data_IF_643891959449
#
_entry.id   IF_643891959449
#
_cell.length_a   1.000
_cell.length_b   1.000
_cell.length_c   1.000
_cell.angle_alpha   90.00
_cell.angle_beta   90.00
_cell.angle_gamma   90.00
#
_symmetry.space_group_name_H-M   'P 1'
#
loop_
_entity.id
_entity.type
_entity.pdbx_description
1 polymer ?
#
# COMPACT_ATOMS: atom_id res chain seq x y z
N UNK A 1 0.97 20.69 -3.88
CA UNK A 1 -0.50 20.84 -3.78
C UNK A 1 -0.93 20.79 -5.47
N UNK A 2 -0.31 21.77 -6.12
CA UNK A 2 -0.92 22.08 -7.48
C UNK A 2 -0.77 20.61 -8.16
N UNK A 3 -0.02 19.61 -8.00
CA UNK A 3 -0.61 18.40 -8.91
C UNK A 3 -1.95 17.46 -8.34
N UNK A 4 -1.95 17.19 -6.85
CA UNK A 4 -3.45 16.62 -6.64
C UNK A 4 -4.35 17.45 -7.47
N UNK A 5 -4.45 18.77 -6.89
CA UNK A 5 -5.73 19.89 -7.89
C UNK A 5 -5.47 19.81 -9.65
N UNK A 6 -4.59 19.27 -10.17
CA UNK A 6 -4.31 18.82 -11.46
C UNK A 6 -5.34 17.39 -11.68
N UNK A 7 -4.75 16.26 -10.82
CA UNK A 7 -5.67 15.05 -11.31
C UNK A 7 -7.02 15.18 -10.76
N UNK A 8 -7.13 15.88 -9.65
CA UNK A 8 -8.97 16.00 -9.54
C UNK A 8 -9.60 16.69 -10.70
N UNK A 9 -9.15 17.99 -11.14
CA UNK A 9 -9.88 17.90 -12.74
C UNK A 9 -9.89 17.48 -13.73
N UNK A 10 -8.87 16.12 -13.63
CA UNK A 10 -8.39 15.21 -14.54
C UNK A 10 -9.44 13.66 -15.00
N UNK A 11 -10.30 13.83 -14.13
CA UNK A 11 -10.97 12.51 -13.56
C UNK A 11 -12.29 12.50 -14.45
N UNK A 12 -12.16 10.86 -15.25
CA UNK A 12 -13.22 11.23 -16.40
C UNK A 12 -14.40 10.20 -15.90
N UNK A 13 -14.49 9.66 -14.46
CA UNK A 13 -15.22 8.92 -14.40
C UNK A 13 -15.40 8.71 -12.55
N UNK A 14 -15.83 7.45 -12.20
CA UNK A 14 -15.99 7.93 -10.74
C UNK A 14 -14.66 6.85 -10.11
N UNK A 15 -14.34 8.07 -9.07
CA UNK A 15 -12.91 7.50 -8.56
C UNK A 15 -13.17 7.86 -6.89
N UNK A 16 -13.21 6.74 -5.99
CA UNK A 16 -13.11 6.78 -4.82
C UNK A 16 -11.64 7.11 -4.12
N UNK A 17 -11.74 7.77 -2.75
CA UNK A 17 -10.35 7.49 -1.63
C UNK A 17 -11.25 7.07 -0.62
N UNK A 18 -10.59 5.86 -0.11
CA UNK A 18 -10.89 5.38 1.10
C UNK A 18 -10.21 5.19 1.96
N UNK A 19 -10.00 6.16 3.35
CA UNK A 19 -9.14 5.75 3.97
C UNK A 19 -8.97 5.28 5.33
N UNK A 20 -8.57 4.00 5.40
CA UNK A 20 -8.54 3.10 6.51
C UNK A 20 -7.69 3.43 8.28
N UNK A 21 -8.13 3.19 9.04
CA UNK A 21 -7.23 3.13 10.07
C UNK A 21 -7.60 1.31 10.77
N UNK A 22 -6.20 1.05 10.80
CA UNK A 22 -5.70 -0.31 11.34
C UNK A 22 -5.01 -0.52 12.10
N UNK A 23 -4.94 -1.37 12.81
CA UNK A 23 -3.54 -1.80 13.98
C UNK A 23 -2.73 -2.58 13.31
N UNK A 24 -1.67 -1.99 13.53
CA UNK A 24 -0.29 -3.05 12.39
C UNK A 24 0.36 -3.95 13.49
N UNK A 25 0.35 -5.16 12.69
CA UNK A 25 1.20 -6.31 13.45
C UNK A 25 2.27 -6.29 13.04
N UNK A 26 3.51 -5.64 13.87
CA UNK A 26 4.46 -5.68 13.62
C UNK A 26 5.68 -6.91 13.54
N UNK A 27 5.31 -8.18 13.88
CA UNK A 27 5.58 -9.65 14.32
C UNK A 27 6.23 -9.50 12.81
N UNK A 28 5.64 -9.82 12.02
CA UNK A 28 6.57 -10.06 10.41
C UNK A 28 7.66 -9.31 9.89
N UNK A 29 8.09 -8.16 10.31
CA UNK A 29 8.88 -7.13 9.91
C UNK A 29 9.63 -7.82 11.29
N UNK A 30 9.66 -7.97 12.73
CA UNK A 30 10.54 -8.37 13.81
C UNK A 30 11.28 -9.84 13.19
N UNK A 31 10.31 -10.53 12.67
CA UNK A 31 10.85 -12.30 12.72
C UNK A 31 11.61 -11.86 11.27
N UNK A 32 11.42 -10.71 10.07
CA UNK A 32 12.42 -10.67 8.95
C UNK A 32 13.89 -10.35 9.49
N UNK A 33 13.81 -9.27 10.15
CA UNK A 33 15.42 -8.60 10.62
C UNK A 33 16.01 -9.42 11.84
N UNK A 34 15.27 -10.47 13.03
CA UNK A 34 15.56 -10.97 13.01
C UNK A 34 16.34 -12.65 12.49
N UNK A 35 15.77 -13.17 11.18
CA UNK A 35 16.28 -14.02 10.21
C UNK A 35 16.93 -13.68 9.50
N UNK A 36 16.98 -12.35 9.14
CA UNK A 36 18.42 -12.01 7.90
C UNK A 36 19.79 -11.23 8.80
N UNK A 37 19.60 -11.29 10.01
CA UNK A 37 20.59 -10.48 11.10
C UNK A 37 21.96 -11.24 10.92
N UNK A 38 21.60 -12.90 10.64
CA UNK A 38 22.99 -13.55 10.56
C UNK A 38 23.59 -13.70 9.38
N UNK A 39 23.22 -13.01 7.81
CA UNK A 39 23.49 -12.79 6.90
C UNK A 39 24.07 -11.81 6.12
N UNK A 40 24.32 -11.03 7.01
CA UNK A 40 24.92 -9.55 7.55
C UNK A 40 25.98 -9.15 6.49
N UNK A 41 26.89 -8.45 6.21
CA UNK A 41 28.48 -8.59 6.03
C UNK A 41 29.53 -8.04 6.93
N UNK A 42 28.52 -7.56 7.80
CA UNK A 42 29.27 -6.99 8.85
C UNK A 42 28.82 -7.15 10.19
N UNK A 43 29.46 -7.83 11.74
CA UNK A 43 29.18 -8.10 12.95
C UNK A 43 28.43 -6.48 13.24
N UNK A 44 28.48 -5.41 12.73
CA UNK A 44 27.87 -4.31 13.29
C UNK A 44 26.61 -4.10 12.98
N UNK A 45 25.96 -4.23 11.55
CA UNK A 45 25.06 -4.42 10.75
C UNK A 45 24.15 -5.75 11.78
N UNK A 46 24.64 -7.07 11.69
CA UNK A 46 24.06 -8.00 12.74
C UNK A 46 23.49 -7.15 13.89
N UNK A 47 24.06 -6.38 14.76
CA UNK A 47 23.86 -6.34 16.36
C UNK A 47 22.82 -4.50 15.96
N UNK A 48 23.27 -4.17 15.03
CA UNK A 48 22.24 -3.15 14.93
C UNK A 48 20.50 -3.86 14.25
N UNK A 49 20.43 -5.06 13.61
CA UNK A 49 19.38 -5.13 12.75
C UNK A 49 18.49 -5.96 14.05
N UNK A 50 19.46 -7.01 15.25
CA UNK A 50 18.75 -7.23 16.53
C UNK A 50 18.39 -5.92 16.91
N UNK A 51 18.83 -4.92 17.61
CA UNK A 51 18.48 -4.02 18.20
C UNK A 51 17.27 -2.89 17.88
N UNK A 52 17.05 -3.40 16.39
CA UNK A 52 16.11 -2.67 15.77
C UNK A 52 14.64 -3.46 16.20
N UNK A 53 15.17 -4.28 15.82
CA UNK A 53 14.15 -5.87 15.94
C UNK A 53 13.20 -6.01 17.40
N UNK A 54 14.56 -5.47 18.66
CA UNK A 54 14.09 -5.19 19.72
C UNK A 54 13.54 -4.15 20.20
N UNK A 55 13.54 -3.12 19.95
CA UNK A 55 12.93 -1.59 19.62
C UNK A 55 11.46 -1.92 18.87
N UNK A 56 10.94 -2.85 17.43
CA UNK A 56 10.13 -2.59 17.36
C UNK A 56 9.66 -3.72 17.80
N UNK A 57 9.55 -4.94 18.75
CA UNK A 57 8.68 -5.26 19.43
C UNK A 57 8.42 -4.90 20.60
N UNK A 58 9.34 -4.11 21.22
CA UNK A 58 9.33 -3.28 22.46
C UNK A 58 7.66 -1.81 22.08
N UNK A 59 8.05 -1.66 20.74
CA UNK A 59 6.87 -0.84 20.27
C UNK A 59 5.56 -1.04 20.35
N UNK A 60 5.51 -2.30 19.63
CA UNK A 60 4.25 -3.05 19.31
C UNK A 60 3.54 -3.61 20.83
N UNK A 61 4.38 -3.80 21.77
CA UNK A 61 4.11 -4.70 23.38
C UNK A 61 3.35 -3.24 23.92
N UNK A 62 3.97 -1.66 23.67
CA UNK A 62 3.34 -0.96 24.31
C UNK A 62 2.66 0.06 24.14
N UNK A 63 2.12 0.04 22.66
CA UNK A 63 1.08 1.24 21.91
C UNK A 63 0.27 0.49 20.73
N UNK A 64 -0.94 0.51 20.74
CA UNK A 64 -1.59 0.57 19.62
C UNK A 64 -1.26 1.38 18.23
N UNK A 65 -0.13 0.57 17.40
CA UNK A 65 0.23 1.21 16.65
C UNK A 65 -1.00 1.19 15.68
N UNK A 66 -1.38 2.22 15.12
CA UNK A 66 -2.60 2.34 13.74
C UNK A 66 -1.68 2.68 12.76
N UNK A 67 -1.96 2.24 11.33
CA UNK A 67 -1.26 2.34 10.64
C UNK A 67 -2.42 2.75 9.80
N UNK A 68 -2.37 4.37 8.62
CA UNK A 68 -3.30 4.65 7.38
C UNK A 68 -3.05 4.00 6.30
N UNK A 69 -4.28 3.21 5.91
CA UNK A 69 -3.74 2.95 4.37
C UNK A 69 -4.94 3.73 3.69
N UNK A 70 -4.16 4.19 2.49
CA UNK A 70 -5.14 5.22 1.87
C UNK A 70 -5.05 4.29 0.21
N UNK A 71 -6.78 3.56 0.16
CA UNK A 71 -7.33 3.09 -1.19
C UNK A 71 -7.59 4.43 -1.98
N UNK A 72 -6.64 4.18 -3.71
CA UNK A 72 -7.98 4.94 -4.94
C UNK A 72 -8.06 3.83 -5.63
N UNK A 73 -9.51 4.26 -5.89
CA UNK A 73 -10.41 2.69 -6.14
C UNK A 73 -11.42 3.59 -7.59
N UNK A 74 -10.28 3.50 -8.65
CA UNK A 74 -11.30 3.35 -9.79
C UNK A 74 -12.50 2.77 -10.12
N UNK A 75 -14.00 3.15 -10.51
CA UNK A 75 -14.81 2.34 -11.08
C UNK A 75 -15.39 2.58 -11.98
N UNK A 76 -15.75 1.25 -12.86
CA UNK A 76 -16.81 1.53 -13.83
C UNK A 76 -17.83 1.11 -13.71
N UNK A 77 -18.86 1.87 -13.79
CA UNK A 77 -19.98 1.73 -14.03
C UNK A 77 -20.46 0.79 -14.86
N UNK A 78 -20.62 -0.65 -15.06
CA UNK A 78 -21.17 -1.08 -16.34
C UNK A 78 -22.43 -0.83 -16.75
N UNK A 79 -22.71 0.20 -18.29
CA UNK A 79 -23.54 0.12 -18.21
C UNK A 79 -24.96 -1.26 -18.38
N UNK A 80 -26.35 -0.41 -18.32
CA UNK A 80 -27.34 -2.30 -17.97
C UNK A 80 -27.06 -2.99 -19.32
N UNK A 81 -26.23 -2.86 -20.52
CA UNK A 81 -26.26 -3.53 -22.01
C UNK A 81 -25.63 -3.72 -23.26
N UNK A 82 -24.43 -2.89 -23.00
CA UNK A 82 -23.65 -3.14 -23.88
C UNK A 82 -22.14 -3.08 -23.85
N UNK A 83 -21.67 -3.19 -22.38
CA UNK A 83 -20.11 -2.81 -22.55
C UNK A 83 -19.33 -4.17 -22.16
N UNK A 84 -18.98 -4.72 -23.23
CA UNK A 84 -17.76 -6.16 -22.62
C UNK A 84 -17.42 -6.06 -21.57
N UNK A 85 -17.07 -7.21 -20.41
CA UNK A 85 -16.41 -6.55 -19.46
C UNK A 85 -15.05 -6.69 -19.12
N UNK A 86 -14.70 -7.06 -20.64
CA UNK A 86 -13.28 -6.92 -20.46
C UNK A 86 -12.61 -5.48 -20.98
N UNK A 87 -13.34 -4.65 -21.54
CA UNK A 87 -13.45 -2.98 -22.38
C UNK A 87 -13.83 -2.23 -20.69
N UNK A 88 -14.27 -2.86 -19.84
CA UNK A 88 -14.70 -2.23 -18.64
C UNK A 88 -13.10 -2.09 -17.54
N UNK A 89 -12.87 -3.36 -17.27
CA UNK A 89 -11.70 -3.15 -16.74
C UNK A 89 -10.40 -3.07 -17.50
N UNK A 90 -9.66 -2.56 -18.84
CA UNK A 90 -9.49 -2.16 -19.23
C UNK A 90 -9.38 -0.37 -18.80
N UNK A 91 -10.74 0.18 -18.86
CA UNK A 91 -10.39 1.94 -18.58
C UNK A 91 -10.24 2.01 -17.13
N UNK A 92 -10.64 0.81 -16.15
CA UNK A 92 -10.55 0.91 -14.92
C UNK A 92 -9.07 1.18 -14.75
N UNK A 93 -8.11 0.72 -14.94
CA UNK A 93 -6.52 0.42 -15.11
C UNK A 93 -6.15 1.52 -15.43
N UNK A 94 -6.19 2.02 -16.98
CA UNK A 94 -5.51 3.17 -17.49
C UNK A 94 -6.09 3.94 -16.69
N UNK A 95 -6.81 4.15 -15.72
CA UNK A 95 -7.45 5.54 -14.96
C UNK A 95 -6.39 5.20 -13.68
N UNK A 96 -6.14 4.08 -13.24
CA UNK A 96 -5.24 4.18 -12.18
C UNK A 96 -3.72 4.28 -12.78
N UNK A 97 -3.46 4.09 -13.52
CA UNK A 97 -1.93 4.56 -14.30
C UNK A 97 -1.95 6.02 -14.87
N UNK A 98 -3.26 6.67 -15.09
CA UNK A 98 -3.15 7.84 -14.97
C UNK A 98 -3.07 8.97 -13.75
N UNK A 99 -4.15 8.16 -12.53
CA UNK A 99 -3.08 8.54 -11.40
C UNK A 99 -1.73 8.72 -11.17
N UNK A 100 -1.39 7.50 -10.74
CA UNK A 100 -0.16 7.23 -10.85
C UNK A 100 0.78 8.57 -11.22
N UNK A 101 0.72 8.90 -12.78
CA UNK A 101 1.14 9.75 -13.03
C UNK A 101 1.08 11.15 -13.39
N UNK A 102 -0.20 11.57 -12.77
CA UNK A 102 -0.98 12.68 -11.81
C UNK A 102 -0.58 13.23 -10.61
N UNK A 103 -0.61 11.78 -9.79
CA UNK A 103 -0.12 12.19 -8.49
C UNK A 103 1.49 12.28 -8.11
N UNK A 104 2.44 11.57 -8.94
CA UNK A 104 3.91 11.50 -8.88
C UNK A 104 4.25 12.86 -8.70
N UNK A 105 4.24 13.56 -9.31
CA UNK A 105 4.91 15.35 -9.29
C UNK A 105 4.34 15.96 -7.89
N UNK A 106 3.22 15.35 -7.19
CA UNK A 106 2.68 15.76 -5.86
C UNK A 106 3.82 15.01 -4.99
N UNK A 107 4.62 14.08 -5.19
CA UNK A 107 5.43 13.40 -4.40
C UNK A 107 4.19 11.92 -4.11
N UNK A 108 3.09 12.07 -4.30
CA UNK A 108 2.10 10.58 -4.22
C UNK A 108 2.22 9.65 -4.67
N UNK A 109 2.67 8.54 -4.27
CA UNK A 109 3.02 7.18 -5.10
C UNK A 109 1.52 6.63 -5.06
N UNK A 110 1.00 5.93 -6.25
CA UNK A 110 0.14 5.03 -6.64
C UNK A 110 0.58 3.54 -6.89
N UNK A 111 0.75 2.46 -6.63
CA UNK A 111 0.71 1.14 -7.16
C UNK A 111 -0.58 0.67 -6.85
N UNK A 112 -0.36 0.12 -8.86
CA UNK A 112 -2.08 -0.29 -8.81
C UNK A 112 -2.03 -2.06 -8.44
N UNK A 113 -3.03 -2.53 -7.89
CA UNK A 113 -3.42 -3.86 -7.26
C UNK A 113 -3.74 -4.18 -8.41
N UNK A 114 -3.05 -5.78 -8.90
CA UNK A 114 -3.30 -6.55 -9.13
C UNK A 114 -4.91 -7.50 -8.85
N UNK A 115 -5.68 -8.15 -9.58
CA UNK A 115 -6.92 -8.64 -9.20
C UNK A 115 -6.99 -9.22 -8.11
N UNK A 116 -5.49 -10.13 -7.57
CA UNK A 116 -5.87 -11.10 -6.39
C UNK A 116 -5.25 -10.26 -5.22
N UNK A 117 -4.71 -9.16 -5.16
CA UNK A 117 -4.28 -8.44 -4.58
C UNK A 117 -5.22 -7.41 -4.17
N UNK A 118 -6.33 -7.35 -4.88
CA UNK A 118 -7.58 -5.98 -4.76
C UNK A 118 -8.51 -7.09 -4.28
N UNK A 119 -8.71 -8.46 -4.48
CA UNK A 119 -9.78 -9.33 -3.73
C UNK A 119 -8.95 -9.30 -2.31
N UNK A 120 -8.41 -9.63 -2.49
CA UNK A 120 -7.43 -9.62 -0.86
C UNK A 120 -7.67 -8.82 -0.07
N UNK A 121 -7.13 -7.25 -0.77
CA UNK A 121 -7.83 -5.95 0.19
C UNK A 121 -9.53 -5.92 0.67
N UNK A 122 -10.33 -6.35 -0.67
CA UNK A 122 -11.49 -5.62 -0.04
C UNK A 122 -11.73 -7.12 1.19
N UNK A 123 -11.07 -8.38 1.07
CA UNK A 123 -11.71 -9.21 2.01
C UNK A 123 -11.03 -8.45 3.39
N UNK A 124 -10.13 -8.21 3.52
CA UNK A 124 -9.23 -7.67 4.99
C UNK A 124 -9.90 -6.48 5.05
N UNK A 125 -10.98 -5.38 3.91
CA UNK A 125 -11.70 -4.29 4.09
C UNK A 125 -12.79 -4.35 5.19
N UNK A 126 -12.84 -5.99 4.59
CA UNK A 126 -14.54 -6.39 5.21
C UNK A 126 -14.20 -7.11 6.62
N UNK A 127 -13.34 -6.80 6.88
CA UNK A 127 -12.45 -7.78 8.09
C UNK A 127 -12.21 -6.94 9.28
N UNK A 128 -13.39 -6.58 10.37
CA UNK A 128 -12.59 -5.25 11.03
C UNK A 128 -10.91 -5.87 11.95
N UNK A 129 -10.89 -6.88 12.17
CA UNK A 129 -10.10 -8.01 13.08
C UNK A 129 -9.08 -7.91 12.37
N UNK A 130 -9.12 -8.17 10.82
CA UNK A 130 -7.89 -8.75 9.86
C UNK A 130 -6.78 -7.93 10.12
N UNK A 131 -5.14 -8.50 10.43
CA UNK A 131 -4.17 -7.51 10.20
C UNK A 131 -3.96 -7.26 8.97
N UNK A 132 -3.56 -6.27 8.65
CA UNK A 132 -3.34 -5.55 7.15
C UNK A 132 -1.86 -5.67 7.14
N UNK A 133 -1.43 -6.45 6.20
CA UNK A 133 -0.24 -7.20 5.81
C UNK A 133 0.74 -5.16 5.70
N UNK A 134 1.99 -5.64 5.71
CA UNK A 134 2.73 -4.42 5.54
C UNK A 134 2.68 -4.49 4.06
N UNK A 135 2.43 -3.06 3.77
CA UNK A 135 2.93 -2.40 2.11
C UNK A 135 4.04 -2.92 2.23
N UNK A 136 4.25 -3.68 0.85
CA UNK A 136 5.69 -3.63 0.59
C UNK A 136 6.36 -2.39 0.02
N UNK A 137 6.60 -1.32 1.12
CA UNK A 137 7.62 -0.54 0.70
C UNK A 137 8.55 -1.28 0.85
N UNK A 138 9.05 -1.09 -0.51
CA UNK A 138 10.55 -1.73 -0.93
C UNK A 138 11.23 -0.18 -0.52
N UNK A 139 11.61 -0.07 0.30
CA UNK A 139 12.78 0.50 0.76
C UNK A 139 13.36 1.10 -0.09
N UNK A 140 13.85 1.49 -1.36
CA UNK A 140 14.40 1.86 -1.98
C UNK A 140 15.63 1.92 -1.37
N UNK A 141 16.55 0.96 -0.61
CA UNK A 141 17.61 2.03 -0.34
C UNK A 141 18.66 2.80 -1.51
N UNK A 142 18.79 3.61 -1.08
CA UNK A 142 19.23 4.64 -1.63
C UNK A 142 20.61 4.21 -2.18
N UNK A 143 21.14 3.25 -3.16
CA UNK A 143 22.35 3.36 -3.76
C UNK A 143 23.46 4.11 -3.90
N UNK A 144 23.91 4.64 -3.02
CA UNK A 144 25.10 6.11 -3.92
C UNK A 144 26.16 5.73 -2.71
#
# INVERSE_FOLDING_TARGET
VAGFGRWLNSLTGPTQLLLRCHRTDLAPLVDRLLHGAPALPHPALERAARAHADYLAHLAGTRDLLTRQIVLVAREVTPPRRARPSACGGRAAQRLQEAARGLAPAGISVTPLDPQQTTALITTACNPDAPTPPLDTEAQGDET
#
